data_IF_203937889131
#
_entry.id   IF_203937889131
#
_cell.length_a   1.000
_cell.length_b   1.000
_cell.length_c   1.000
_cell.angle_alpha   90.00
_cell.angle_beta   90.00
_cell.angle_gamma   90.00
#
_symmetry.space_group_name_H-M   'P 1'
#
loop_
_entity.id
_entity.type
_entity.pdbx_description
1 polymer ?
#
# COMPACT_ATOMS: atom_id res chain seq x y z
N UNK A 1 3.62 28.03 -9.41
CA UNK A 1 5.17 27.04 -8.52
C UNK A 1 4.39 26.62 -7.36
N UNK A 2 3.59 27.44 -6.48
CA UNK A 2 3.43 26.99 -5.29
C UNK A 2 1.72 25.41 -5.29
N UNK A 3 1.17 25.43 -6.14
CA UNK A 3 0.30 24.30 -6.50
C UNK A 3 0.80 23.00 -7.37
N UNK A 4 2.00 23.45 -8.01
CA UNK A 4 2.63 21.74 -8.53
C UNK A 4 2.87 21.11 -7.73
N UNK A 5 3.51 21.80 -6.53
CA UNK A 5 4.62 21.31 -5.08
C UNK A 5 3.43 20.51 -4.11
N UNK A 6 1.78 21.13 -4.12
CA UNK A 6 0.98 20.34 -3.23
C UNK A 6 0.31 19.39 -4.15
N UNK A 7 0.16 19.48 -5.82
CA UNK A 7 -0.62 18.51 -6.38
C UNK A 7 0.24 17.35 -6.64
N UNK A 8 1.56 17.40 -6.80
CA UNK A 8 2.62 16.48 -6.05
C UNK A 8 2.91 15.57 -4.99
N UNK A 9 2.60 16.35 -3.44
CA UNK A 9 2.57 15.81 -2.88
C UNK A 9 0.98 15.13 -2.53
N UNK A 10 -0.01 15.51 -2.83
CA UNK A 10 -1.58 14.51 -3.42
C UNK A 10 -1.58 13.52 -3.70
N UNK A 11 -0.99 13.43 -4.62
CA UNK A 11 -0.09 12.54 -5.79
C UNK A 11 0.60 11.21 -4.74
N UNK A 12 1.09 11.70 -4.41
CA UNK A 12 2.45 10.83 -3.49
C UNK A 12 1.84 10.37 -2.62
N UNK A 13 1.27 10.85 -1.83
CA UNK A 13 0.06 10.48 -0.58
C UNK A 13 -1.38 9.43 -1.13
N UNK A 14 -1.72 9.51 -2.17
CA UNK A 14 -2.46 8.71 -3.23
C UNK A 14 -1.77 7.53 -3.40
N UNK A 15 -0.52 7.41 -4.03
CA UNK A 15 -0.28 5.94 -4.59
C UNK A 15 0.55 5.63 -2.98
N UNK A 16 0.91 6.33 -2.15
CA UNK A 16 0.92 5.84 -0.93
C UNK A 16 -0.10 4.75 -0.54
N UNK A 17 -1.31 5.45 -0.37
CA UNK A 17 -2.41 4.45 0.09
C UNK A 17 -3.03 3.53 -0.97
N UNK A 18 -2.49 3.74 -2.25
CA UNK A 18 -2.70 2.61 -3.08
C UNK A 18 -1.82 1.50 -2.92
N UNK A 19 -0.57 1.69 -2.29
CA UNK A 19 -0.08 1.04 -2.13
C UNK A 19 -0.32 -0.06 -0.60
N UNK A 20 -0.39 0.35 0.03
CA UNK A 20 -1.47 -0.11 1.32
C UNK A 20 -2.38 -1.18 0.89
N UNK A 21 -3.77 -0.75 -0.15
CA UNK A 21 -4.61 -0.86 -0.80
C UNK A 21 -4.42 -2.46 -1.07
N UNK A 22 -3.54 -2.05 -2.24
CA UNK A 22 -2.82 -3.76 -2.81
C UNK A 22 -2.46 -4.45 -2.20
N UNK A 23 -1.79 -4.51 -0.94
CA UNK A 23 -1.07 -5.00 -0.01
C UNK A 23 -2.07 -5.63 1.06
N UNK A 24 -2.88 -4.88 1.40
CA UNK A 24 -4.05 -5.46 2.04
C UNK A 24 -4.53 -6.53 1.45
N UNK A 25 -5.21 -6.64 0.08
CA UNK A 25 -5.33 -7.23 -1.04
C UNK A 25 -4.87 -8.64 -1.10
N UNK A 26 -3.04 -8.33 -1.30
CA UNK A 26 -2.45 -9.19 -1.19
C UNK A 26 -2.56 -10.35 -0.20
N UNK A 27 -2.56 -9.87 1.26
CA UNK A 27 -2.68 -10.61 2.32
C UNK A 27 -4.26 -11.33 2.16
N UNK A 28 -5.07 -10.54 1.85
CA UNK A 28 -6.24 -11.31 2.06
C UNK A 28 -6.64 -12.28 1.13
N UNK A 29 -5.76 -12.88 -0.27
CA UNK A 29 -6.11 -13.43 -0.59
C UNK A 29 -5.11 -14.90 0.11
N UNK A 30 -4.76 -14.83 1.13
CA UNK A 30 -4.40 -15.90 1.79
C UNK A 30 -5.18 -16.50 2.62
N UNK A 31 -6.40 -15.63 2.93
CA UNK A 31 -7.62 -16.47 3.93
C UNK A 31 -8.70 -16.16 3.61
N UNK A 32 -9.05 -15.19 2.27
CA UNK A 32 -10.57 -15.31 1.62
C UNK A 32 -10.04 -14.89 0.15
N UNK A 33 -9.78 -15.89 -0.75
CA UNK A 33 -9.39 -16.04 -2.28
C UNK A 33 -10.58 -15.71 -3.28
N UNK A 34 -11.75 -15.98 -1.87
CA UNK A 34 -13.06 -15.62 -3.20
C UNK A 34 -13.87 -14.84 -2.74
N UNK A 35 -13.49 -13.21 -1.94
CA UNK A 35 -13.27 -12.13 -1.80
C UNK A 35 -13.93 -11.25 -3.24
N UNK A 36 -15.08 -10.82 -3.14
CA UNK A 36 -15.61 -9.72 -4.34
C UNK A 36 -13.95 -8.70 -4.79
N UNK A 37 -14.12 -8.14 -5.87
CA UNK A 37 -12.97 -7.30 -6.43
C UNK A 37 -11.63 -7.67 -5.67
N UNK A 38 -11.01 -8.74 -5.97
CA UNK A 38 -9.45 -9.78 -6.19
C UNK A 38 -9.07 -9.09 -7.04
N UNK A 39 -8.24 -8.68 -7.53
CA UNK A 39 -7.42 -8.83 -8.22
C UNK A 39 -6.51 -9.74 -8.32
N UNK A 40 -6.29 -10.65 -9.55
CA UNK A 40 -5.37 -11.32 -10.02
C UNK A 40 -3.76 -11.31 -9.63
N UNK A 41 -3.68 -12.15 -8.86
CA UNK A 41 -2.18 -11.80 -7.62
C UNK A 41 -0.93 -11.46 -8.71
N UNK A 42 -0.75 -11.80 -10.30
CA UNK A 42 -0.15 -11.28 -11.36
C UNK A 42 0.12 -9.86 -11.49
N UNK A 43 -1.35 -9.42 -12.18
CA UNK A 43 -1.64 -7.85 -12.17
C UNK A 43 -1.72 -7.18 -10.53
N UNK A 44 -2.05 -7.81 -8.95
CA UNK A 44 -1.23 -7.15 -7.61
C UNK A 44 0.18 -7.20 -7.49
N UNK A 45 0.62 -7.31 -8.24
CA UNK A 45 2.10 -7.54 -7.99
C UNK A 45 2.62 -6.70 -8.90
N UNK A 46 2.32 -7.09 -10.48
CA UNK A 46 2.67 -5.93 -11.34
C UNK A 46 1.98 -4.14 -10.84
N UNK A 47 1.15 -4.10 -10.45
CA UNK A 47 0.08 -2.58 -9.34
C UNK A 47 1.28 -2.09 -8.11
N UNK A 48 1.81 -3.29 -7.63
CA UNK A 48 2.54 -2.75 -6.29
C UNK A 48 4.14 -2.19 -6.71
N UNK A 49 4.79 -2.87 -8.19
CA UNK A 49 6.22 -2.96 -8.61
C UNK A 49 6.02 -1.57 -9.32
N UNK A 50 5.03 -0.76 -9.91
CA UNK A 50 4.64 0.22 -10.31
C UNK A 50 4.49 1.62 -9.33
N UNK A 51 3.49 1.01 -8.10
CA UNK A 51 3.90 2.03 -7.08
C UNK A 51 4.94 2.06 -6.35
N UNK A 52 6.09 0.89 -6.26
CA UNK A 52 7.68 1.47 -5.65
C UNK A 52 8.09 2.29 -6.52
N UNK A 53 8.21 1.79 -8.18
CA UNK A 53 9.28 2.80 -8.52
C UNK A 53 8.36 3.93 -9.04
N UNK A 54 6.74 4.57 -8.58
CA UNK A 54 6.67 6.06 -8.79
C UNK A 54 6.86 6.35 -7.66
N UNK A 55 6.96 6.04 -6.47
CA UNK A 55 7.51 6.50 -5.07
C UNK A 55 9.08 6.36 -4.87
N UNK A 56 9.74 5.56 -6.08
CA UNK A 56 10.97 5.61 -5.60
C UNK A 56 11.95 6.98 -5.01
N UNK A 57 11.69 8.21 -5.83
CA UNK A 57 12.25 9.12 -6.14
C UNK A 57 11.91 9.98 -4.78
N UNK A 58 10.99 9.96 -4.12
CA UNK A 58 10.14 10.68 -3.11
C UNK A 58 10.88 9.72 -1.42
N UNK A 59 10.98 8.54 -1.60
CA UNK A 59 11.32 7.41 -1.11
C UNK A 59 12.69 7.34 -0.44
N UNK A 60 13.58 8.22 -1.58
CA UNK A 60 14.93 8.25 -1.23
C UNK A 60 15.50 9.58 -0.45
N UNK A 61 14.35 10.74 -0.36
CA UNK A 61 14.35 11.97 0.64
C UNK A 61 13.83 11.60 1.90
N UNK A 62 13.12 10.23 1.96
CA UNK A 62 12.51 10.07 3.06
C UNK A 62 12.92 8.51 3.64
N UNK A 63 13.61 8.60 4.51
CA UNK A 63 14.21 7.29 4.93
C UNK A 63 12.96 6.66 5.53
N UNK A 64 12.43 6.81 6.55
CA UNK A 64 11.72 6.67 7.46
C UNK A 64 10.21 5.82 6.70
N UNK A 65 9.87 6.42 5.87
CA UNK A 65 8.53 5.87 4.85
C UNK A 65 9.41 4.46 4.15
N UNK A 66 10.34 5.18 3.58
CA UNK A 66 10.90 4.40 2.92
C UNK A 66 11.97 2.66 3.74
N UNK A 67 12.27 3.19 5.13
CA UNK A 67 12.15 1.59 6.01
C UNK A 67 10.36 1.24 6.41
N UNK A 68 9.83 1.97 6.64
CA UNK A 68 8.36 1.15 7.01
C UNK A 68 7.97 0.43 5.68
N UNK A 69 8.08 0.74 4.40
CA UNK A 69 7.95 0.04 2.98
C UNK A 69 8.85 -1.43 3.24
N UNK A 70 10.18 -1.27 3.44
CA UNK A 70 10.83 -2.45 3.40
C UNK A 70 10.27 -3.56 4.54
N UNK A 71 9.82 -2.99 5.54
CA UNK A 71 9.65 -4.24 6.44
C UNK A 71 8.54 -4.97 5.97
N UNK A 72 6.99 -3.85 5.88
CA UNK A 72 6.00 -4.31 5.45
C UNK A 72 6.22 -5.52 4.48
N UNK A 73 6.90 -4.78 3.56
CA UNK A 73 7.19 -5.62 2.40
C UNK A 73 7.69 -7.10 2.33
N UNK A 74 9.12 -7.19 3.32
CA UNK A 74 9.31 -8.34 4.02
C UNK A 74 8.44 -9.13 4.84
N UNK A 75 7.94 -8.26 6.06
CA UNK A 75 6.72 -9.00 6.49
C UNK A 75 5.66 -10.19 5.79
N UNK A 76 5.42 -9.57 4.22
CA UNK A 76 4.48 -9.74 3.92
C UNK A 76 4.55 -10.92 2.87
N UNK A 77 6.17 -10.92 2.35
CA UNK A 77 6.71 -11.85 2.16
C UNK A 77 7.07 -13.36 2.99
N UNK A 78 7.45 -12.89 4.43
CA UNK A 78 7.41 -13.95 5.23
C UNK A 78 6.15 -14.72 5.33
N UNK A 79 5.14 -13.84 5.16
CA UNK A 79 3.20 -14.12 5.61
C UNK A 79 3.17 -15.24 4.07
N UNK A 80 3.67 -15.24 3.16
CA UNK A 80 3.19 -15.72 2.13
C UNK A 80 3.66 -17.31 2.04
N UNK A 81 5.19 -17.00 2.24
CA UNK A 81 6.11 -18.30 2.09
C UNK A 81 5.60 -19.16 3.23
N UNK A 82 5.22 -18.63 4.45
CA UNK A 82 5.00 -19.31 5.85
C UNK A 82 3.36 -19.95 5.41
N UNK A 83 2.50 -19.36 4.60
CA UNK A 83 1.27 -19.50 4.70
C UNK A 83 0.73 -19.16 5.92
N UNK A 84 1.06 -17.98 6.82
CA UNK A 84 0.63 -17.71 8.27
C UNK A 84 -0.79 -17.73 7.68
N UNK A 85 -2.10 -17.86 7.87
CA UNK A 85 -3.28 -17.71 7.87
C UNK A 85 -3.89 -16.74 8.72
N UNK A 86 -3.85 -16.91 9.87
CA UNK A 86 -3.74 -15.98 11.23
C UNK A 86 -3.25 -14.94 11.44
N UNK A 87 -1.92 -14.98 10.50
CA UNK A 87 -1.15 -13.38 10.48
C UNK A 87 -1.77 -13.01 9.51
N UNK A 88 -1.71 -13.28 8.14
CA UNK A 88 -2.34 -12.64 7.26
C UNK A 88 -3.67 -11.45 7.76
N UNK A 89 -4.45 -12.56 8.78
CA UNK A 89 -5.78 -11.96 8.86
C UNK A 89 -5.53 -10.56 9.28
N UNK A 90 -4.58 -10.80 10.73
CA UNK A 90 -4.39 -9.52 11.47
C UNK A 90 -4.00 -8.55 11.19
N UNK A 91 -2.66 -8.95 10.36
CA UNK A 91 -1.84 -7.85 9.81
C UNK A 91 -2.61 -7.10 8.15
N UNK A 92 -3.01 -8.23 7.73
CA UNK A 92 -4.15 -7.45 6.64
C UNK A 92 -5.10 -6.51 7.14
N UNK A 93 -5.83 -6.69 8.38
CA UNK A 93 -6.76 -5.81 8.66
C UNK A 93 -6.21 -4.22 9.51
N UNK A 94 -4.85 -4.43 9.59
CA UNK A 94 -4.02 -3.45 9.71
C UNK A 94 -3.62 -2.57 8.78
N UNK A 95 -3.14 -3.35 7.78
CA UNK A 95 -2.81 -2.29 6.79
C UNK A 95 -3.78 -1.78 5.78
N UNK A 96 -5.33 -2.45 5.64
CA UNK A 96 -6.60 -1.97 5.28
C UNK A 96 -6.71 -1.11 6.31
N UNK A 97 -6.88 -0.75 7.21
CA UNK A 97 -6.94 0.49 8.03
C UNK A 97 -5.80 1.55 7.64
N UNK A 98 -4.43 1.43 7.62
CA UNK A 98 -4.05 2.28 7.12
C UNK A 98 -3.71 2.96 5.77
N UNK A 99 -4.45 2.19 4.52
CA UNK A 99 -5.19 2.57 3.17
C UNK A 99 -6.21 3.07 3.71
N UNK A 100 -7.39 3.19 4.67
CA UNK A 100 -8.27 4.04 4.50
C UNK A 100 -7.83 5.48 4.82
N UNK A 101 -7.20 5.18 6.11
CA UNK A 101 -6.79 6.25 7.01
C UNK A 101 -6.03 7.51 5.63
N UNK A 102 -5.11 7.10 5.29
CA UNK A 102 -4.66 7.67 4.17
C UNK A 102 -5.61 8.17 2.70
N UNK A 103 -6.44 7.25 2.46
CA UNK A 103 -7.60 7.91 1.38
C UNK A 103 -8.23 9.25 1.83
N UNK A 104 -8.58 9.02 3.14
CA UNK A 104 -9.58 9.59 3.78
C UNK A 104 -8.53 11.08 4.06
N UNK A 105 -7.62 11.21 4.61
CA UNK A 105 -6.39 12.35 4.46
C UNK A 105 -6.44 12.81 2.90
N UNK A 106 -6.39 12.20 1.83
CA UNK A 106 -5.88 12.46 0.57
C UNK A 106 -7.02 13.24 0.30
N UNK A 107 -8.65 12.54 0.67
CA UNK A 107 -9.45 13.01 0.21
C UNK A 107 -10.04 14.77 0.93
N UNK A 108 -9.96 14.34 2.11
CA UNK A 108 -9.67 15.98 2.97
C UNK A 108 -8.93 16.98 2.24
N UNK A 109 -7.56 16.97 2.16
CA UNK A 109 -6.93 17.95 1.30
C UNK A 109 -6.82 17.92 0.18
N UNK A 110 -8.01 16.93 -0.49
CA UNK A 110 -8.08 17.79 -2.23
C UNK A 110 -9.08 18.88 -1.85
N UNK A 111 -9.65 18.76 -1.24
CA UNK A 111 -10.60 19.92 -0.95
C UNK A 111 -10.33 21.26 -0.38
N UNK A 112 -9.69 21.13 -0.12
CA UNK A 112 -8.90 22.24 0.97
C UNK A 112 -8.11 23.21 -0.61
#
# INVERSE_FOLDING_TARGET
MADDGKAVLLKTAADIGKYYAFIGQALRALYDPAAAAQLPMDLLNAQLDQLRASLAPVLDTNHVVKQNFAEIDNRVARIRQEKAVDEARRFGAEIQERAKVVSDLVALFRRL
#
